data_IF_747383965862
#
_entry.id   IF_747383965862
#
_cell.length_a   1.000
_cell.length_b   1.000
_cell.length_c   1.000
_cell.angle_alpha   90.00
_cell.angle_beta   90.00
_cell.angle_gamma   90.00
#
_symmetry.space_group_name_H-M   'P 1'
#
loop_
_entity.id
_entity.type
_entity.pdbx_description
1 polymer ?
#
# COMPACT_ATOMS: atom_id res chain seq x y z
N UNK A 1 22.29 12.57 -2.03
CA UNK A 1 20.43 12.29 -1.89
C UNK A 1 20.35 12.96 -1.15
N UNK A 2 19.38 13.78 -1.21
CA UNK A 2 18.18 15.00 -0.26
C UNK A 2 17.15 14.05 0.12
N UNK A 3 16.93 13.35 1.46
CA UNK A 3 15.98 12.47 2.16
C UNK A 3 14.68 13.59 1.89
N UNK A 4 13.69 13.52 1.28
CA UNK A 4 12.54 14.48 1.25
C UNK A 4 12.02 14.64 2.64
N UNK A 5 12.15 15.16 3.65
CA UNK A 5 11.52 15.17 4.93
C UNK A 5 10.33 15.17 4.43
N UNK A 6 9.69 14.03 4.77
CA UNK A 6 7.72 14.03 4.84
C UNK A 6 7.74 15.18 5.76
N UNK A 7 6.79 16.56 4.62
CA UNK A 7 6.70 17.54 5.34
C UNK A 7 4.99 17.43 6.13
N UNK A 8 4.55 16.34 6.33
CA UNK A 8 3.45 15.73 6.93
C UNK A 8 3.34 15.39 8.38
N UNK A 9 2.89 16.28 9.53
CA UNK A 9 3.43 15.29 10.83
C UNK A 9 2.42 14.36 10.37
N UNK A 10 3.35 12.53 11.25
CA UNK A 10 2.44 11.55 11.28
C UNK A 10 1.07 10.98 11.34
N UNK A 11 0.30 11.14 10.43
CA UNK A 11 -1.33 11.10 10.59
C UNK A 11 -1.32 9.81 11.51
N UNK A 12 -2.26 10.04 12.60
CA UNK A 12 -2.74 8.93 13.48
C UNK A 12 -2.58 7.62 12.67
N UNK A 13 -2.07 6.49 13.07
CA UNK A 13 -2.86 5.51 12.54
C UNK A 13 -4.06 4.92 12.23
N UNK A 14 -4.92 4.93 11.60
CA UNK A 14 -6.45 4.65 11.60
C UNK A 14 -6.45 2.60 11.94
N UNK A 15 -6.78 2.51 12.69
CA UNK A 15 -7.23 1.45 13.24
C UNK A 15 -8.61 0.78 12.83
N UNK A 16 -8.60 0.16 11.76
CA UNK A 16 -9.40 -0.84 11.20
C UNK A 16 -9.87 -1.98 11.84
N UNK A 17 -11.23 -2.02 12.47
CA UNK A 17 -11.74 -3.69 13.18
C UNK A 17 -11.81 -4.59 12.05
N UNK A 18 -11.01 -5.30 11.47
CA UNK A 18 -11.21 -6.45 10.73
C UNK A 18 -11.52 -7.68 11.46
N UNK A 19 -12.13 -8.72 10.82
CA UNK A 19 -12.67 -9.71 11.34
C UNK A 19 -11.62 -10.85 10.57
N UNK A 20 -11.55 -11.97 11.57
CA UNK A 20 -10.23 -13.30 10.52
C UNK A 20 -10.59 -14.64 11.84
N UNK A 21 -10.22 -15.75 11.17
CA UNK A 21 -10.54 -16.86 11.78
C UNK A 21 -9.31 -16.64 13.11
N UNK A 22 -9.31 -17.49 13.97
CA UNK A 22 -8.17 -17.34 15.03
C UNK A 22 -7.51 -19.31 14.17
N UNK A 23 -6.08 -18.43 13.84
CA UNK A 23 -5.35 -19.64 13.52
C UNK A 23 -4.13 -19.34 14.51
N UNK A 24 -4.10 -19.56 15.57
CA UNK A 24 -3.01 -19.63 16.68
C UNK A 24 -3.01 -20.94 16.54
N UNK A 25 -1.77 -21.62 16.76
CA UNK A 25 -1.37 -22.51 17.30
C UNK A 25 -2.67 -23.13 18.92
N UNK A 26 -2.72 -23.03 19.11
CA UNK A 26 -3.78 -23.32 20.43
C UNK A 26 -5.03 -23.63 19.84
N UNK A 27 -5.47 -22.83 18.75
CA UNK A 27 -6.70 -23.33 18.07
C UNK A 27 -6.72 -23.86 16.86
N UNK A 28 -5.45 -24.35 16.12
CA UNK A 28 -5.01 -25.43 15.14
C UNK A 28 -5.24 -26.73 15.52
N UNK A 29 -4.19 -26.54 16.79
CA UNK A 29 -3.74 -28.15 17.11
C UNK A 29 -4.99 -29.06 17.40
N UNK A 30 -6.32 -28.18 18.44
CA UNK A 30 -7.82 -28.96 18.33
C UNK A 30 -8.24 -29.43 16.69
N UNK A 31 -8.36 -28.47 16.03
CA UNK A 31 -8.76 -29.03 14.28
C UNK A 31 -7.79 -30.01 13.64
N UNK A 32 -6.44 -29.59 13.96
CA UNK A 32 -5.92 -30.88 13.28
C UNK A 32 -5.97 -32.49 13.93
N UNK A 33 -5.89 -32.34 15.31
CA UNK A 33 -6.79 -33.55 15.75
C UNK A 33 -7.82 -34.27 15.44
N UNK A 34 -8.70 -33.14 15.35
CA UNK A 34 -10.17 -33.43 14.85
C UNK A 34 -10.22 -33.63 13.51
N UNK A 35 -9.37 -33.35 12.66
CA UNK A 35 -10.01 -33.45 11.18
C UNK A 35 -8.86 -34.86 10.86
N UNK A 36 -8.04 -35.27 11.26
CA UNK A 36 -7.47 -36.40 11.38
C UNK A 36 -8.07 -37.62 12.19
N UNK A 37 -9.05 -37.30 13.18
CA UNK A 37 -9.51 -38.22 13.90
C UNK A 37 -10.87 -38.49 13.57
N UNK A 38 -11.82 -37.60 12.60
CA UNK A 38 -12.84 -37.99 12.27
C UNK A 38 -12.99 -38.99 11.14
N UNK A 39 -14.46 -39.63 10.91
CA UNK A 39 -14.41 -40.53 10.37
C UNK A 39 -15.47 -40.65 9.22
N UNK A 40 -14.60 -40.22 8.16
CA UNK A 40 -15.31 -40.22 6.93
C UNK A 40 -16.35 -40.81 6.43
N UNK A 41 -16.74 -41.53 6.79
CA UNK A 41 -16.97 -43.05 6.03
C UNK A 41 -18.85 -42.71 6.21
N UNK A 42 -19.38 -41.71 6.86
CA UNK A 42 -20.55 -41.43 6.64
C UNK A 42 -20.71 -40.42 5.71
N UNK A 43 -19.76 -39.71 5.16
CA UNK A 43 -20.63 -38.70 4.27
C UNK A 43 -20.52 -39.64 2.36
N UNK A 44 -19.65 -40.67 2.98
CA UNK A 44 -19.52 -41.43 1.64
C UNK A 44 -21.48 -42.80 1.27
N UNK A 45 -22.21 -42.49 2.34
CA UNK A 45 -22.97 -43.40 2.49
C UNK A 45 -24.17 -43.26 1.74
N UNK A 46 -24.67 -41.64 0.84
CA UNK A 46 -25.26 -41.39 -0.20
C UNK A 46 -24.69 -41.62 -1.60
N UNK A 47 -25.47 -42.02 -2.53
CA UNK A 47 -25.25 -42.70 -3.96
C UNK A 47 -24.90 -41.37 -4.89
N UNK A 48 -25.80 -39.59 -4.43
CA UNK A 48 -25.48 -38.31 -4.89
C UNK A 48 -24.06 -38.18 -4.85
N UNK A 49 -23.07 -37.25 -5.44
CA UNK A 49 -22.13 -36.73 -5.41
C UNK A 49 -22.07 -35.38 -4.58
N UNK A 50 -23.34 -34.61 -4.83
CA UNK A 50 -24.01 -33.25 -4.69
C UNK A 50 -24.01 -33.45 -3.05
N UNK A 51 -24.83 -34.70 -2.52
CA UNK A 51 -25.57 -34.67 -0.90
C UNK A 51 -24.56 -35.41 -0.24
N UNK A 52 -23.10 -35.82 -1.00
CA UNK A 52 -22.09 -36.15 0.43
C UNK A 52 -20.78 -35.03 -0.35
N UNK A 53 -21.08 -34.07 -0.92
CA UNK A 53 -20.03 -32.76 -0.73
C UNK A 53 -21.19 -31.54 0.09
N UNK A 54 -22.55 -31.69 0.11
CA UNK A 54 -23.01 -31.11 0.93
C UNK A 54 -22.94 -31.48 2.57
N UNK A 55 -22.92 -32.35 2.74
CA UNK A 55 -22.78 -33.25 4.27
C UNK A 55 -21.08 -32.71 4.32
N UNK A 56 -20.13 -32.78 3.74
CA UNK A 56 -18.73 -32.45 3.99
C UNK A 56 -18.69 -31.06 4.54
N UNK A 57 -19.46 -30.43 3.09
CA UNK A 57 -19.19 -29.12 3.15
C UNK A 57 -20.05 -28.18 4.72
N UNK A 58 -20.60 -28.65 5.22
CA UNK A 58 -21.57 -28.52 6.44
C UNK A 58 -21.12 -29.30 7.64
N UNK A 59 -20.53 -29.91 7.58
CA UNK A 59 -19.53 -30.82 8.69
C UNK A 59 -17.88 -29.69 9.07
N UNK A 60 -17.41 -29.55 7.43
CA UNK A 60 -16.30 -28.74 7.94
C UNK A 60 -16.76 -27.28 8.35
N UNK A 61 -18.00 -26.71 7.83
CA UNK A 61 -18.63 -25.29 7.97
C UNK A 61 -18.29 -25.52 9.63
N UNK A 62 -19.39 -26.11 10.13
CA UNK A 62 -19.42 -26.04 11.43
C UNK A 62 -18.19 -26.24 12.63
N UNK A 63 -17.17 -27.54 12.23
CA UNK A 63 -16.01 -27.83 12.98
C UNK A 63 -15.29 -26.72 12.73
N UNK A 64 -15.04 -25.87 11.39
CA UNK A 64 -14.35 -24.81 11.26
C UNK A 64 -14.99 -23.29 11.93
N UNK A 65 -16.18 -23.34 12.59
CA UNK A 65 -16.83 -21.72 13.61
C UNK A 65 -17.13 -22.40 14.68
N UNK A 66 -16.16 -23.81 15.21
CA UNK A 66 -16.33 -24.18 16.63
C UNK A 66 -14.78 -24.16 16.92
N UNK A 67 -14.06 -24.91 16.37
CA UNK A 67 -12.52 -24.90 16.60
C UNK A 67 -11.57 -23.47 15.66
N UNK A 68 -11.63 -22.94 15.21
CA UNK A 68 -11.46 -21.56 14.26
C UNK A 68 -12.45 -20.44 14.48
N UNK A 69 -12.85 -19.99 15.11
CA UNK A 69 -13.72 -18.85 15.28
C UNK A 69 -13.66 -17.48 15.18
N UNK A 70 -14.27 -16.79 14.68
CA UNK A 70 -14.15 -15.41 13.65
C UNK A 70 -13.93 -14.70 14.87
N UNK A 71 -12.62 -13.80 14.97
CA UNK A 71 -12.13 -12.94 16.00
C UNK A 71 -12.05 -11.40 15.49
N UNK A 72 -12.65 -10.68 15.96
CA UNK A 72 -12.16 -9.00 15.87
C UNK A 72 -11.08 -8.64 16.00
N UNK A 73 -10.24 -8.43 14.78
CA UNK A 73 -8.31 -7.81 15.34
C UNK A 73 -8.91 -6.35 15.30
N UNK A 74 -7.73 -5.53 15.94
CA UNK A 74 -7.54 -4.00 15.23
C UNK A 74 -6.42 -4.51 14.65
N UNK A 75 -6.67 -4.10 13.39
CA UNK A 75 -5.44 -3.68 12.20
C UNK A 75 -5.24 -2.52 11.79
N UNK A 76 -3.86 -1.75 11.97
CA UNK A 76 -3.72 -0.67 11.38
C UNK A 76 -3.90 -0.91 9.35
N UNK A 77 -4.31 0.46 9.32
CA UNK A 77 -4.59 0.75 8.00
C UNK A 77 -3.64 0.94 6.97
N UNK A 78 -2.84 1.80 7.79
CA UNK A 78 -1.41 2.54 7.53
C UNK A 78 -0.54 1.92 7.17
N UNK A 79 -0.13 0.24 8.18
CA UNK A 79 1.03 -0.27 7.94
C UNK A 79 1.93 -0.41 6.18
N UNK A 80 2.88 0.06 6.51
CA UNK A 80 3.87 0.82 5.53
C UNK A 80 4.02 -0.73 4.34
N UNK A 81 3.76 -0.88 3.04
CA UNK A 81 4.06 -2.05 2.19
C UNK A 81 4.95 -3.36 2.53
N UNK A 82 6.05 -2.36 2.85
CA UNK A 82 7.33 -3.05 3.38
C UNK A 82 7.70 -3.96 4.83
N UNK A 83 6.19 -3.21 5.49
CA UNK A 83 6.37 -4.11 7.15
C UNK A 83 5.20 -5.50 7.04
N UNK A 84 6.12 -6.56 6.60
CA UNK A 84 6.18 -7.85 7.11
C UNK A 84 5.53 -8.12 8.27
N UNK A 85 5.01 -9.01 8.82
CA UNK A 85 4.31 -10.23 10.19
C UNK A 85 5.58 -10.43 11.10
N UNK A 86 7.25 -10.75 10.26
CA UNK A 86 7.88 -11.16 10.94
C UNK A 86 8.81 -9.95 11.39
N UNK A 87 9.08 -8.95 10.67
CA UNK A 87 9.40 -7.33 11.48
C UNK A 87 8.66 -7.44 12.31
N UNK A 88 7.35 -7.46 12.58
CA UNK A 88 6.46 -6.75 13.87
C UNK A 88 6.79 -8.16 14.65
N UNK A 89 6.80 -8.81 14.65
CA UNK A 89 7.63 -9.99 15.67
C UNK A 89 8.76 -9.22 16.38
N UNK A 90 10.16 -9.34 15.29
CA UNK A 90 11.04 -8.61 15.95
C UNK A 90 10.82 -7.33 16.49
N UNK A 91 10.16 -6.71 16.48
CA UNK A 91 9.45 -5.36 16.89
C UNK A 91 9.32 -5.59 18.34
N UNK A 92 8.31 -6.85 18.59
CA UNK A 92 7.68 -6.90 19.59
C UNK A 92 8.93 -8.01 20.51
N UNK A 93 9.74 -8.73 20.35
CA UNK A 93 10.93 -9.47 21.04
C UNK A 93 11.72 -7.74 21.31
N UNK A 94 11.67 -6.52 20.78
CA UNK A 94 13.01 -5.72 21.19
C UNK A 94 12.13 -4.59 22.30
N UNK A 95 10.93 -4.43 22.23
CA UNK A 95 9.66 -3.89 23.12
C UNK A 95 9.81 -5.49 24.27
N UNK A 96 9.79 -6.34 24.49
CA UNK A 96 9.63 -7.05 25.51
C UNK A 96 11.26 -7.30 26.13
N UNK A 97 12.09 -7.04 25.82
CA UNK A 97 13.74 -6.89 25.89
C UNK A 97 13.51 -5.65 26.56
N UNK A 98 13.10 -4.27 26.01
CA UNK A 98 13.45 -3.03 26.65
C UNK A 98 12.35 -3.08 28.23
N UNK A 99 11.34 -3.80 28.00
CA UNK A 99 10.23 -3.86 29.12
C UNK A 99 11.23 -4.13 30.60
N UNK A 100 11.78 -6.08 29.95
CA UNK A 100 12.29 -6.58 30.85
C UNK A 100 13.55 -6.32 31.43
N UNK A 101 14.63 -5.66 30.77
CA UNK A 101 16.10 -5.67 31.06
C UNK A 101 17.08 -4.07 30.42
N UNK A 102 15.79 -3.29 30.20
CA UNK A 102 16.07 -1.82 29.77
C UNK A 102 16.89 -1.95 28.67
N UNK A 103 17.21 -0.20 28.15
CA UNK A 103 17.95 0.34 27.30
C UNK A 103 19.06 -0.39 27.14
N UNK A 104 19.74 -0.39 28.21
CA UNK A 104 21.46 -0.62 28.44
C UNK A 104 21.78 -1.95 27.99
N UNK A 105 20.86 -3.14 28.35
CA UNK A 105 20.77 -4.54 28.25
C UNK A 105 21.20 -5.09 26.71
N UNK A 106 22.26 -6.11 26.65
CA UNK A 106 22.77 -6.18 25.39
C UNK A 106 21.82 -7.28 24.54
N UNK A 107 20.67 -7.96 25.21
CA UNK A 107 19.74 -8.23 24.79
C UNK A 107 19.04 -7.06 23.55
N UNK A 108 18.43 -6.51 24.54
CA UNK A 108 17.90 -4.91 23.71
C UNK A 108 18.54 -4.20 22.76
N UNK A 109 19.87 -4.25 22.62
CA UNK A 109 20.58 -3.57 21.51
C UNK A 109 20.95 -4.50 20.69
N UNK A 110 20.93 -6.15 21.00
CA UNK A 110 20.65 -7.50 19.37
C UNK A 110 19.29 -6.91 18.86
N UNK A 111 18.05 -7.04 19.61
CA UNK A 111 16.92 -6.86 19.14
C UNK A 111 16.84 -5.53 18.12
N UNK A 112 17.67 -4.58 19.17
CA UNK A 112 17.34 -3.28 18.27
C UNK A 112 17.57 -3.26 16.66
N UNK A 113 19.02 -3.71 17.04
CA UNK A 113 20.22 -4.39 15.55
C UNK A 113 19.75 -4.89 14.71
N UNK A 114 18.59 -5.83 15.02
CA UNK A 114 17.48 -7.05 13.97
C UNK A 114 16.63 -5.78 13.50
N UNK A 115 16.15 -5.91 14.16
CA UNK A 115 14.91 -4.62 13.31
C UNK A 115 15.32 -3.87 12.98
N UNK A 116 16.40 -3.16 12.90
CA UNK A 116 16.51 -1.77 11.83
C UNK A 116 17.46 -2.95 10.76
N UNK A 117 17.87 -3.44 10.88
CA UNK A 117 18.45 -4.51 9.36
C UNK A 117 17.03 -4.50 8.76
N UNK A 118 16.61 -5.29 9.25
CA UNK A 118 15.23 -6.42 8.58
C UNK A 118 14.23 -5.11 8.11
N UNK A 119 14.01 -4.07 9.06
CA UNK A 119 12.99 -2.62 8.41
C UNK A 119 14.34 -2.41 6.79
N UNK A 120 15.55 -2.19 7.48
CA UNK A 120 16.51 -1.26 6.24
C UNK A 120 16.27 -2.39 4.83
N UNK A 121 16.58 -3.77 4.51
CA UNK A 121 16.30 -4.48 3.82
C UNK A 121 15.01 -4.94 2.78
N UNK A 122 13.90 -4.86 4.47
CA UNK A 122 12.97 -4.90 3.43
C UNK A 122 12.39 -3.53 2.61
N UNK A 123 12.57 -2.20 2.85
CA UNK A 123 12.85 -0.89 2.29
C UNK A 123 13.27 -1.41 1.11
N UNK A 124 14.39 -1.64 1.20
CA UNK A 124 14.87 -1.58 -0.09
C UNK A 124 14.35 -2.51 -0.95
N UNK A 125 14.25 -3.85 -0.50
CA UNK A 125 13.56 -4.69 -1.29
C UNK A 125 12.12 -4.33 -1.96
N UNK A 126 11.50 -3.76 -0.95
CA UNK A 126 10.01 -2.77 -2.18
C UNK A 126 10.37 -2.22 -3.01
N UNK A 127 11.06 -0.96 -2.82
CA UNK A 127 11.24 0.18 -3.45
C UNK A 127 12.18 -0.27 -4.61
N UNK A 128 12.88 -1.24 -4.40
CA UNK A 128 13.87 -2.17 -5.85
C UNK A 128 12.72 -2.98 -6.67
N UNK A 129 12.09 -3.58 -6.22
CA UNK A 129 10.75 -4.71 -6.57
C UNK A 129 10.12 -3.64 -7.39
N UNK A 130 9.11 -2.47 -6.88
CA UNK A 130 8.23 -1.68 -7.28
C UNK A 130 9.01 -0.72 -8.42
N UNK A 131 9.99 -0.22 -8.33
CA UNK A 131 10.91 0.07 -9.24
C UNK A 131 10.91 -0.47 -11.03
N UNK A 132 11.18 -1.74 -10.45
CA UNK A 132 11.17 -2.68 -11.60
C UNK A 132 10.05 -3.36 -12.22
N UNK A 133 8.82 -3.57 -11.46
CA UNK A 133 7.69 -3.40 -11.95
C UNK A 133 6.91 -2.13 -12.79
N UNK A 134 7.52 -1.07 -12.17
CA UNK A 134 7.17 -0.07 -12.97
C UNK A 134 7.58 -0.07 -14.65
N UNK A 135 9.22 -0.52 -14.63
CA UNK A 135 9.85 -0.69 -15.88
C UNK A 135 8.86 -1.22 -17.05
N UNK A 136 8.26 -2.45 -16.52
CA UNK A 136 7.35 -3.62 -17.62
C UNK A 136 5.97 -2.58 -17.47
N UNK A 137 5.26 -1.85 -17.14
CA UNK A 137 4.19 -1.56 -16.94
C UNK A 137 3.67 -0.65 -17.96
N UNK A 138 2.65 0.17 -17.84
CA UNK A 138 1.88 0.94 -18.98
C UNK A 138 2.03 2.60 -18.22
N UNK A 139 2.25 3.60 -19.02
CA UNK A 139 2.65 5.30 -18.77
C UNK A 139 1.73 5.10 -17.71
N UNK A 140 0.31 5.42 -17.97
CA UNK A 140 -0.83 5.74 -16.53
C UNK A 140 -0.70 5.02 -15.29
N UNK A 141 -0.44 3.82 -15.30
CA UNK A 141 -0.26 3.15 -14.27
C UNK A 141 1.20 3.44 -13.40
N UNK A 142 2.12 3.36 -14.12
CA UNK A 142 3.57 4.18 -13.78
C UNK A 142 3.14 5.42 -13.07
N UNK A 143 2.60 6.56 -13.48
CA UNK A 143 2.53 7.69 -12.58
C UNK A 143 1.81 7.85 -11.83
N UNK A 144 0.60 6.78 -11.93
CA UNK A 144 -0.15 6.73 -10.56
C UNK A 144 0.66 5.86 -9.40
N UNK A 145 1.70 4.58 -9.66
CA UNK A 145 2.41 4.16 -8.50
C UNK A 145 3.51 5.22 -8.24
N UNK A 146 3.89 6.00 -8.79
CA UNK A 146 5.04 6.78 -8.41
C UNK A 146 4.32 8.05 -8.23
N UNK A 147 3.21 8.68 -7.61
CA UNK A 147 2.20 9.27 -7.29
C UNK A 147 2.05 8.22 -5.62
N UNK A 148 2.23 7.71 -5.60
CA UNK A 148 1.16 6.56 -4.46
C UNK A 148 3.05 6.06 -3.88
N UNK A 149 3.70 6.49 -4.45
CA UNK A 149 5.09 5.93 -3.65
C UNK A 149 5.70 6.80 -3.01
N UNK A 150 5.30 8.31 -3.41
CA UNK A 150 6.02 9.44 -2.99
C UNK A 150 4.63 9.93 -1.81
N UNK A 151 3.52 9.15 -1.63
CA UNK A 151 2.55 9.91 -0.54
C UNK A 151 1.74 11.07 -1.32
N UNK A 152 1.74 10.96 -2.77
CA UNK A 152 1.16 12.12 -3.66
C UNK A 152 -0.45 11.02 -4.01
N UNK A 153 -1.21 10.91 -2.84
CA UNK A 153 -2.57 9.96 -2.68
C UNK A 153 -3.37 11.33 -2.70
N UNK A 154 -3.38 12.27 -3.68
CA UNK A 154 -4.31 12.89 -3.06
C UNK A 154 -5.74 13.19 -4.75
N UNK A 155 -6.87 13.15 -4.36
CA UNK A 155 -7.63 13.26 -5.39
C UNK A 155 -7.76 14.57 -5.33
N UNK A 156 -6.92 15.77 -4.55
CA UNK A 156 -6.68 16.94 -5.32
C UNK A 156 -5.75 17.23 -6.69
N UNK A 157 -6.15 17.83 -7.16
CA UNK A 157 -5.93 18.17 -8.87
C UNK A 157 -4.21 18.44 -8.09
N UNK A 158 -3.01 18.27 -9.20
CA UNK A 158 -1.67 18.57 -9.10
C UNK A 158 -1.42 20.11 -8.75
N UNK A 159 -2.20 20.72 -9.10
CA UNK A 159 -1.98 22.12 -9.35
C UNK A 159 -2.07 22.95 -7.34
N UNK A 160 -2.78 21.78 -7.20
CA UNK A 160 -2.78 22.00 -5.61
C UNK A 160 -1.40 22.47 -4.85
N UNK A 161 -0.90 21.90 -5.38
CA UNK A 161 1.31 21.69 -4.38
C UNK A 161 1.71 22.93 -5.53
N UNK A 162 0.82 23.59 -6.02
CA UNK A 162 1.92 25.02 -6.33
C UNK A 162 0.95 26.17 -6.12
N UNK A 163 -0.24 25.84 -5.28
CA UNK A 163 -0.80 27.03 -4.63
C UNK A 163 -0.21 27.27 -3.43
N UNK A 164 0.07 28.74 -3.15
CA UNK A 164 0.68 29.13 -2.54
C UNK A 164 0.12 30.33 -1.77
N UNK A 165 0.32 31.20 -0.66
CA UNK A 165 -0.02 32.17 0.14
C UNK A 165 -0.24 33.36 -1.18
N UNK A 166 0.57 33.46 -2.08
CA UNK A 166 0.84 34.70 -2.64
C UNK A 166 0.27 33.67 -4.08
N UNK A 167 -0.05 32.73 -4.68
CA UNK A 167 -1.02 32.49 -5.92
C UNK A 167 -1.96 31.40 -5.08
N UNK A 168 -3.34 31.84 -4.62
CA UNK A 168 -4.39 31.39 -3.93
C UNK A 168 -5.13 30.84 -4.69
N UNK A 169 -5.27 30.77 -5.95
CA UNK A 169 -6.59 30.40 -7.06
C UNK A 169 -5.84 29.77 -8.45
N UNK A 170 -5.94 29.08 -9.13
CA UNK A 170 -5.41 28.25 -9.97
C UNK A 170 -5.68 29.32 -11.48
N UNK A 171 -6.24 30.17 -11.23
CA UNK A 171 -6.34 31.24 -12.53
C UNK A 171 -4.91 32.12 -12.54
N UNK A 172 -4.33 32.34 -11.46
CA UNK A 172 -3.02 33.42 -10.88
C UNK A 172 -1.80 32.41 -11.11
N UNK A 173 -2.19 31.17 -11.03
CA UNK A 173 -0.87 30.30 -11.34
C UNK A 173 -0.97 29.81 -12.97
N UNK A 174 -2.13 30.27 -13.70
CA UNK A 174 -2.25 29.97 -14.72
C UNK A 174 -1.53 31.24 -15.79
N UNK A 175 -1.59 32.71 -14.86
CA UNK A 175 -0.89 33.53 -15.31
C UNK A 175 0.29 33.74 -15.30
N UNK A 176 0.94 33.40 -13.79
CA UNK A 176 2.51 33.18 -13.69
C UNK A 176 2.67 32.21 -14.75
N UNK A 177 2.76 31.08 -15.57
CA UNK A 177 2.79 30.13 -16.61
C UNK A 177 2.60 30.67 -17.63
N UNK A 178 2.09 31.24 -17.94
CA UNK A 178 1.85 32.28 -19.29
C UNK A 178 2.75 33.38 -19.22
N UNK A 179 3.04 34.40 -18.10
CA UNK A 179 4.13 34.88 -17.90
C UNK A 179 5.78 34.23 -18.63
N UNK A 180 5.62 33.18 -17.81
CA UNK A 180 6.51 32.45 -17.79
C UNK A 180 7.06 32.20 -19.35
N UNK A 181 6.07 31.76 -19.89
CA UNK A 181 6.03 30.70 -21.17
C UNK A 181 6.58 32.31 -22.50
N UNK A 182 5.62 33.32 -22.07
CA UNK A 182 5.86 34.51 -22.92
C UNK A 182 7.48 34.95 -22.77
N UNK A 183 7.76 34.59 -21.57
CA UNK A 183 9.18 35.31 -21.37
C UNK A 183 10.41 34.27 -21.61
N UNK A 184 9.80 33.32 -22.27
CA UNK A 184 10.67 32.01 -22.92
C UNK A 184 10.46 32.61 -24.51
N UNK A 185 9.39 33.28 -24.63
CA UNK A 185 9.48 32.96 -26.31
C UNK A 185 9.32 34.62 -26.58
N UNK A 186 9.80 35.43 -25.71
CA UNK A 186 10.06 36.95 -26.37
C UNK A 186 10.91 37.45 -27.37
N UNK A 187 11.85 36.50 -27.57
CA UNK A 187 12.69 36.82 -28.18
C UNK A 187 12.79 36.28 -29.77
N UNK A 188 11.56 35.46 -29.97
CA UNK A 188 11.10 35.36 -31.42
C UNK A 188 10.24 36.22 -31.87
N UNK A 189 10.80 36.57 -33.42
CA UNK A 189 9.92 37.32 -33.89
C UNK A 189 8.70 36.67 -34.52
N UNK A 190 7.56 37.08 -33.90
CA UNK A 190 6.75 36.67 -34.48
C UNK A 190 6.11 36.42 -36.12
N UNK A 191 5.72 34.87 -36.70
CA UNK A 191 5.58 35.13 -37.67
C UNK A 191 4.03 36.04 -38.44
N UNK A 192 4.78 37.12 -39.21
CA UNK A 192 3.48 37.32 -40.29
C UNK A 192 3.06 36.48 -40.73
N UNK A 193 1.82 36.39 -40.80
CA UNK A 193 1.18 35.44 -41.75
C UNK A 193 1.42 36.87 -43.29
N UNK A 194 1.95 36.13 -44.13
CA UNK A 194 1.87 37.06 -45.06
C UNK A 194 0.41 36.79 -45.83
N UNK A 195 -0.22 38.22 -45.95
CA UNK A 195 -1.66 38.29 -46.69
C UNK A 195 -1.02 37.65 -48.06
N UNK A 196 -1.17 36.71 -48.53
CA UNK A 196 -1.21 36.70 -50.12
C UNK A 196 -2.40 37.05 -50.70
N UNK A 197 -2.35 38.10 -50.93
CA UNK A 197 -3.33 39.07 -52.32
C UNK A 197 -3.44 37.81 -53.11
N UNK A 198 -3.93 37.11 -53.53
CA UNK A 198 -4.16 36.51 -54.94
C UNK A 198 -4.96 37.59 -55.49
N UNK A 199 -4.52 38.25 -56.27
CA UNK A 199 -5.19 38.84 -57.47
C UNK A 199 -5.92 37.80 -58.38
N UNK A 200 -6.31 37.13 -58.35
CA UNK A 200 -7.77 36.70 -59.41
C UNK A 200 -8.36 37.76 -60.24
N UNK A 201 -8.00 38.34 -61.00
CA UNK A 201 -8.33 39.14 -62.18
C UNK A 201 -8.49 37.94 -63.27
N UNK A 202 -9.98 38.13 -63.52
CA UNK A 202 -10.23 36.70 -64.25
C UNK A 202 -11.82 37.39 -65.27
N UNK A 203 -11.82 37.68 -66.19
CA UNK A 203 -11.58 36.56 -67.50
C UNK A 203 -10.75 37.49 -68.63
#
# INVERSE_FOLDING_TARGET
>A
MVCLKSLNPPLKPDKVKVWKRDLRESSLQPFGRWITSFDWSDIFTTNACEDNYGKFNDIMSDMIDILLPLKRTKVTKCDKPWLTSSIKELIIKRQKALHYYGKNSDSYKLWRNQVQQSIKSARFKYYAQSVEKLKTSNPSRRWKEIKSLGGISSKSCWYNQRLSNDIPNCHDLAEVFNCFLSGLTSHFTPLTREEEQLDFNVP
#
